data_IF_345237431220
#
_entry.id   IF_345237431220
#
_cell.length_a   1.000
_cell.length_b   1.000
_cell.length_c   1.000
_cell.angle_alpha   90.00
_cell.angle_beta   90.00
_cell.angle_gamma   90.00
#
_symmetry.space_group_name_H-M   'P 1'
#
loop_
_entity.id
_entity.type
_entity.pdbx_description
1 polymer ?
#
# COMPACT_ATOMS: atom_id res chain seq x y z
N UNK A 1 -38.70 34.61 -68.77
CA UNK A 1 -38.17 33.82 -67.86
C UNK A 1 -36.94 34.43 -66.99
N UNK A 2 -37.06 35.21 -65.97
CA UNK A 2 -36.23 35.39 -65.71
C UNK A 2 -35.27 34.59 -65.29
N UNK A 3 -33.75 35.09 -65.13
CA UNK A 3 -32.13 34.02 -64.93
C UNK A 3 -32.68 34.39 -63.27
N UNK A 4 -31.97 32.99 -62.83
CA UNK A 4 -31.59 32.13 -61.52
C UNK A 4 -30.39 33.22 -61.00
N UNK A 5 -31.16 34.07 -60.09
CA UNK A 5 -29.58 34.75 -59.32
C UNK A 5 -29.28 34.17 -58.38
N UNK A 6 -27.59 33.94 -59.02
CA UNK A 6 -26.75 33.03 -57.77
C UNK A 6 -27.00 33.92 -56.17
N UNK A 7 -26.83 33.36 -55.39
CA UNK A 7 -26.61 33.36 -53.86
C UNK A 7 -25.21 33.21 -53.97
N UNK A 8 -24.26 34.44 -53.52
CA UNK A 8 -22.76 34.42 -53.39
C UNK A 8 -22.29 33.58 -52.18
N UNK A 9 -22.18 32.08 -51.90
CA UNK A 9 -21.76 31.83 -50.91
C UNK A 9 -20.18 32.27 -50.15
N UNK A 10 -20.42 32.95 -48.88
CA UNK A 10 -20.24 33.76 -48.14
C UNK A 10 -18.28 32.50 -47.42
N UNK A 11 -17.46 32.86 -48.41
CA UNK A 11 -16.32 32.23 -47.90
C UNK A 11 -15.92 32.84 -46.35
N UNK A 12 -15.59 31.86 -45.48
CA UNK A 12 -14.92 32.11 -44.16
C UNK A 12 -13.33 32.78 -44.29
N UNK A 13 -13.24 33.89 -43.85
CA UNK A 13 -11.86 34.55 -43.94
C UNK A 13 -10.96 33.72 -43.11
N UNK A 14 -9.34 34.07 -43.63
CA UNK A 14 -8.09 33.55 -43.16
C UNK A 14 -8.01 33.44 -41.70
N UNK A 15 -8.40 34.80 -41.05
CA UNK A 15 -8.39 34.67 -39.89
C UNK A 15 -9.25 33.42 -38.37
N UNK A 16 -10.52 33.66 -39.23
CA UNK A 16 -11.17 32.59 -38.66
C UNK A 16 -10.26 31.07 -38.34
N UNK A 17 -9.84 31.03 -39.46
CA UNK A 17 -9.35 29.03 -39.56
C UNK A 17 -7.52 29.16 -38.60
N UNK A 18 -7.20 30.51 -38.38
CA UNK A 18 -6.07 30.61 -37.57
C UNK A 18 -6.47 30.71 -35.97
N UNK A 19 -7.49 31.17 -35.78
CA UNK A 19 -8.67 30.88 -34.30
C UNK A 19 -8.60 29.11 -34.14
N UNK A 20 -9.29 29.19 -35.01
CA UNK A 20 -9.90 27.64 -34.83
C UNK A 20 -8.47 26.38 -34.49
N UNK A 21 -7.85 26.73 -35.49
CA UNK A 21 -6.61 25.97 -34.95
C UNK A 21 -6.02 26.38 -33.75
N UNK A 22 -5.44 27.17 -33.43
CA UNK A 22 -4.90 28.17 -32.12
C UNK A 22 -5.82 27.47 -31.16
N UNK A 23 -7.54 27.36 -31.16
CA UNK A 23 -8.30 26.84 -30.19
C UNK A 23 -8.41 25.12 -30.29
N UNK A 24 -8.27 24.68 -30.92
CA UNK A 24 -7.70 22.94 -31.47
C UNK A 24 -6.51 22.34 -30.57
N UNK A 25 -5.51 23.23 -30.80
CA UNK A 25 -4.25 23.20 -30.50
C UNK A 25 -4.13 23.34 -28.95
N UNK A 26 -4.49 24.49 -28.37
CA UNK A 26 -5.03 24.29 -26.81
C UNK A 26 -5.38 23.64 -26.32
N UNK A 27 -6.78 22.95 -26.94
CA UNK A 27 -7.50 21.97 -26.34
C UNK A 27 -6.98 20.39 -26.42
N UNK A 28 -5.90 20.45 -27.54
CA UNK A 28 -5.46 19.36 -27.63
C UNK A 28 -4.06 18.87 -26.43
N UNK A 29 -3.42 19.73 -26.30
CA UNK A 29 -1.99 20.11 -25.05
C UNK A 29 -3.11 19.94 -24.08
N UNK A 30 -4.02 20.81 -23.28
CA UNK A 30 -5.06 20.50 -22.32
C UNK A 30 -5.06 18.86 -22.38
N UNK A 31 -6.15 18.18 -23.01
CA UNK A 31 -6.40 16.79 -23.32
C UNK A 31 -5.05 15.96 -23.33
N UNK A 32 -4.13 15.90 -23.69
CA UNK A 32 -2.35 15.56 -23.38
C UNK A 32 -2.23 15.64 -21.98
N UNK A 33 -2.08 16.96 -21.36
CA UNK A 33 -1.88 17.16 -20.23
C UNK A 33 -2.03 16.38 -19.12
N UNK A 34 -3.92 16.29 -19.33
CA UNK A 34 -4.64 15.13 -18.44
C UNK A 34 -4.43 13.79 -18.59
N UNK A 35 -3.69 13.76 -19.48
CA UNK A 35 -3.48 12.42 -19.97
C UNK A 35 -1.76 12.21 -19.55
N UNK A 36 -1.19 12.78 -19.37
CA UNK A 36 0.04 12.85 -18.80
C UNK A 36 -0.11 12.98 -17.26
N UNK A 37 -0.92 13.73 -16.48
CA UNK A 37 -1.45 13.72 -14.89
C UNK A 37 -1.75 11.90 -14.49
N UNK A 38 -2.32 11.09 -15.61
CA UNK A 38 -2.76 9.93 -14.94
C UNK A 38 -1.21 8.52 -15.41
N UNK A 39 -0.37 9.64 -15.90
CA UNK A 39 1.33 9.02 -15.57
C UNK A 39 2.20 9.11 -14.78
N UNK A 40 1.46 10.37 -14.33
CA UNK A 40 2.38 10.65 -12.32
C UNK A 40 1.83 9.80 -11.70
N UNK A 41 3.09 8.57 -11.58
CA UNK A 41 2.47 7.27 -10.36
C UNK A 41 4.01 8.25 -9.51
N UNK A 42 3.01 8.45 -8.06
CA UNK A 42 4.30 9.15 -6.96
C UNK A 42 5.23 7.79 -6.63
N UNK A 43 6.10 8.04 -6.88
CA UNK A 43 7.55 6.75 -6.79
C UNK A 43 7.62 6.91 -5.28
N UNK A 44 6.52 6.16 -4.42
CA UNK A 44 7.18 5.60 -3.17
C UNK A 44 8.02 5.10 -3.04
N UNK A 45 9.61 6.37 -1.69
CA UNK A 45 10.23 5.88 -1.64
C UNK A 45 10.88 5.04 -0.22
N UNK A 46 9.53 5.48 0.41
CA UNK A 46 10.00 5.26 1.95
C UNK A 46 8.21 4.19 2.00
N UNK A 47 9.15 3.35 3.34
CA UNK A 47 7.64 3.15 3.95
C UNK A 47 7.03 3.29 4.79
N UNK A 48 7.40 4.24 5.37
CA UNK A 48 6.24 5.55 5.44
C UNK A 48 4.85 5.99 4.83
N UNK A 49 5.15 6.31 3.72
CA UNK A 49 4.50 7.03 2.62
C UNK A 49 2.97 5.49 2.13
N UNK A 50 3.52 4.39 3.06
CA UNK A 50 1.75 3.88 3.15
C UNK A 50 0.86 4.30 4.12
N UNK A 51 -0.17 3.56 4.29
CA UNK A 51 -1.12 3.70 4.72
C UNK A 51 -1.87 2.55 5.07
N UNK A 52 -1.65 1.83 6.33
CA UNK A 52 -2.49 0.21 7.18
C UNK A 52 -3.70 0.80 7.85
N UNK A 53 -4.51 -0.51 7.96
CA UNK A 53 -5.73 -0.71 8.94
C UNK A 53 -4.91 -0.88 10.58
N UNK A 54 -5.76 -0.24 11.10
CA UNK A 54 -5.53 -0.59 13.13
C UNK A 54 -6.02 -1.95 13.25
N UNK A 55 -5.91 -2.85 14.50
CA UNK A 55 -6.81 -3.68 14.83
C UNK A 55 -8.38 -3.32 14.83
N UNK A 56 -8.91 -2.24 14.88
CA UNK A 56 -10.41 -1.94 14.78
C UNK A 56 -11.15 -1.92 13.18
N UNK A 57 -9.65 -1.53 12.06
CA UNK A 57 -10.22 -1.65 10.94
C UNK A 57 -10.10 -0.01 10.27
N UNK A 58 -9.42 0.54 11.16
CA UNK A 58 -9.48 2.73 10.50
C UNK A 58 -7.93 2.13 10.13
N UNK A 59 -8.30 3.68 9.25
CA UNK A 59 -6.85 3.64 8.14
C UNK A 59 -5.82 4.74 9.22
N UNK A 60 -4.68 4.22 9.22
CA UNK A 60 -3.75 4.81 9.99
C UNK A 60 -2.80 4.74 8.75
N UNK A 61 -1.87 6.43 8.80
CA UNK A 61 -0.94 6.72 8.13
C UNK A 61 0.52 6.07 8.88
N UNK A 62 1.43 5.46 8.10
CA UNK A 62 3.00 4.97 8.77
C UNK A 62 3.47 6.04 9.04
N UNK A 63 3.42 7.40 8.25
CA UNK A 63 4.11 8.72 8.31
C UNK A 63 4.41 9.14 9.78
N UNK A 64 3.76 8.39 10.93
CA UNK A 64 3.33 9.13 12.24
C UNK A 64 4.69 8.35 12.65
N UNK A 65 5.88 7.26 12.61
CA UNK A 65 6.09 6.42 12.70
C UNK A 65 7.90 6.84 11.92
N UNK A 66 7.56 8.02 11.10
CA UNK A 66 8.65 8.68 10.24
C UNK A 66 9.78 9.02 11.48
N UNK A 67 10.90 9.25 11.53
CA UNK A 67 11.90 9.64 12.21
C UNK A 67 12.01 8.90 13.66
N UNK A 68 11.56 7.34 13.33
CA UNK A 68 11.67 6.51 14.31
C UNK A 68 12.44 5.09 13.94
N UNK A 69 13.12 4.84 14.92
CA UNK A 69 13.77 3.42 14.41
C UNK A 69 12.20 2.38 14.56
N UNK A 70 12.00 1.78 12.81
CA UNK A 70 10.68 0.72 13.14
C UNK A 70 11.47 -0.48 13.12
N UNK A 71 10.55 -1.24 14.03
CA UNK A 71 11.18 -2.86 14.11
C UNK A 71 9.32 -3.04 13.37
N UNK A 72 9.44 -3.68 11.87
CA UNK A 72 8.12 -4.28 11.58
C UNK A 72 8.48 -6.08 11.65
N UNK A 73 6.91 -6.49 12.14
CA UNK A 73 7.06 -8.09 12.72
C UNK A 73 5.89 -8.31 12.23
N UNK A 74 6.11 -9.77 11.20
CA UNK A 74 4.74 -10.38 10.88
C UNK A 74 4.33 -11.03 12.56
N UNK A 75 3.62 -11.55 13.40
CA UNK A 75 3.09 -11.95 14.41
C UNK A 75 1.86 -12.79 14.27
N UNK A 76 1.72 -13.64 15.08
CA UNK A 76 1.14 -15.42 15.24
C UNK A 76 0.76 -15.64 17.04
N UNK A 77 -0.89 -15.98 16.96
CA UNK A 77 -1.11 -16.02 18.28
C UNK A 77 -0.78 -17.49 18.61
N UNK A 78 -1.34 -18.19 17.57
CA UNK A 78 -1.55 -19.64 17.82
C UNK A 78 -0.17 -20.63 17.29
N UNK A 79 1.41 -20.06 17.49
CA UNK A 79 2.66 -20.15 17.08
C UNK A 79 2.96 -20.92 18.22
N UNK A 80 4.08 -22.04 18.49
CA UNK A 80 5.18 -22.25 19.35
C UNK A 80 6.29 -21.58 19.67
N UNK A 81 6.33 -20.34 18.71
CA UNK A 81 6.98 -19.00 18.99
C UNK A 81 6.36 -18.01 19.47
N UNK A 82 5.28 -18.31 20.24
CA UNK A 82 4.31 -16.75 20.09
C UNK A 82 4.95 -16.30 21.74
N UNK A 83 5.39 -16.70 22.33
CA UNK A 83 5.59 -16.43 23.87
C UNK A 83 6.89 -15.74 23.94
N UNK A 84 7.75 -16.91 23.18
CA UNK A 84 9.36 -15.90 23.47
C UNK A 84 9.25 -14.72 22.45
N UNK A 85 8.71 -14.45 20.91
CA UNK A 85 8.77 -13.69 20.65
C UNK A 85 7.83 -12.38 20.81
N UNK A 86 6.81 -12.51 21.85
CA UNK A 86 5.59 -11.51 22.32
C UNK A 86 6.61 -11.00 23.42
N UNK A 87 7.17 -12.03 24.36
CA UNK A 87 8.29 -11.24 25.51
C UNK A 87 9.07 -10.63 25.26
N UNK A 88 9.86 -10.55 23.75
CA UNK A 88 11.50 -10.56 23.33
C UNK A 88 11.12 -8.84 22.99
N UNK A 89 10.00 -8.82 22.20
CA UNK A 89 9.26 -7.73 21.48
C UNK A 89 8.81 -6.92 22.09
N UNK A 90 8.09 -7.12 23.56
CA UNK A 90 7.78 -6.52 25.04
C UNK A 90 9.33 -5.86 25.26
N UNK A 91 10.21 -6.24 25.60
CA UNK A 91 11.38 -5.70 26.18
C UNK A 91 12.03 -4.91 25.35
N UNK A 92 12.18 -4.99 24.42
CA UNK A 92 12.59 -4.07 23.20
C UNK A 92 11.99 -2.83 23.14
N UNK A 93 10.81 -2.87 22.97
CA UNK A 93 9.93 -1.81 23.12
C UNK A 93 9.88 -0.92 24.73
N UNK A 94 9.67 -1.69 25.46
CA UNK A 94 10.44 -1.10 26.51
C UNK A 94 11.28 -0.38 26.74
N UNK A 95 12.60 -1.05 26.49
CA UNK A 95 14.02 -0.29 26.65
C UNK A 95 14.23 0.60 25.72
N UNK A 96 13.94 0.61 24.25
CA UNK A 96 14.24 1.84 23.58
C UNK A 96 12.94 2.27 22.98
N UNK A 97 11.90 2.00 23.25
CA UNK A 97 10.39 2.91 23.18
C UNK A 97 11.00 4.69 23.55
N UNK A 98 11.25 5.14 24.61
CA UNK A 98 11.53 6.17 25.09
C UNK A 98 12.68 6.65 23.59
N UNK A 99 13.22 6.67 23.42
CA UNK A 99 14.34 6.54 22.54
C UNK A 99 14.24 6.53 20.89
N UNK A 100 13.22 7.03 20.84
CA UNK A 100 12.71 7.07 19.28
C UNK A 100 12.43 5.82 18.63
N UNK A 101 11.92 4.58 19.31
CA UNK A 101 11.88 3.28 18.58
C UNK A 101 10.40 2.95 18.88
N UNK A 102 10.20 1.98 17.70
CA UNK A 102 8.69 1.67 17.76
C UNK A 102 8.54 0.41 17.31
N UNK A 103 8.30 -0.67 18.06
CA UNK A 103 7.55 -1.87 17.51
C UNK A 103 5.85 -1.84 16.66
N UNK A 104 6.11 -2.29 14.83
CA UNK A 104 4.87 -2.63 14.57
C UNK A 104 4.63 -3.85 13.97
N UNK A 105 3.44 -4.50 14.86
CA UNK A 105 3.29 -6.14 14.67
C UNK A 105 1.92 -6.05 13.92
N UNK A 106 1.72 -7.12 12.65
CA UNK A 106 1.27 -7.18 11.81
C UNK A 106 0.39 -8.55 12.15
N UNK A 107 -0.51 -9.03 12.86
CA UNK A 107 -0.75 -10.59 12.56
C UNK A 107 -0.90 -10.82 10.94
N UNK A 108 -0.33 -12.24 10.87
CA UNK A 108 -0.86 -13.03 9.37
C UNK A 108 -1.04 -14.58 9.66
N UNK A 109 -1.85 -15.04 9.02
CA UNK A 109 -2.44 -16.34 9.43
C UNK A 109 -1.93 -17.06 7.66
N UNK A 110 -0.99 -16.69 7.12
CA UNK A 110 -0.30 -17.50 5.75
C UNK A 110 0.58 -18.62 6.33
N UNK A 111 0.99 -18.46 7.45
CA UNK A 111 1.98 -19.49 8.35
C UNK A 111 1.35 -20.80 9.00
N UNK A 112 1.27 -21.73 8.74
CA UNK A 112 0.54 -23.29 9.27
C UNK A 112 -0.93 -22.61 9.85
N UNK A 113 -1.46 -21.24 9.48
CA UNK A 113 -2.63 -20.87 10.20
C UNK A 113 -2.57 -20.64 11.72
N UNK A 114 -1.66 -20.06 12.05
CA UNK A 114 -1.34 -19.88 13.65
C UNK A 114 -2.08 -18.99 14.10
N UNK A 115 -2.58 -17.90 13.00
CA UNK A 115 -3.80 -16.47 13.59
C UNK A 115 -4.74 -16.38 13.08
N UNK A 116 -5.89 -17.38 13.10
CA UNK A 116 -7.22 -17.44 12.67
C UNK A 116 -8.02 -16.52 13.47
N UNK A 117 -7.89 -15.50 14.78
CA UNK A 117 -8.46 -15.02 14.80
C UNK A 117 -8.40 -13.51 14.59
N UNK A 118 -9.70 -12.60 14.54
CA UNK A 118 -10.11 -11.71 14.13
C UNK A 118 -8.72 -10.84 15.17
N UNK A 119 -8.66 -9.22 14.15
CA UNK A 119 -7.39 -8.49 14.66
C UNK A 119 -7.87 -7.95 16.03
N UNK A 120 -9.36 -7.43 16.29
CA UNK A 120 -9.77 -7.14 17.58
C UNK A 120 -8.96 -7.81 18.62
N UNK A 121 -9.34 -8.93 18.01
CA UNK A 121 -9.21 -10.28 19.36
C UNK A 121 -7.53 -10.66 19.77
N UNK A 122 -6.55 -10.36 18.17
CA UNK A 122 -5.00 -10.62 18.53
C UNK A 122 -4.64 -9.35 19.29
N UNK A 123 -5.11 -8.80 19.55
CA UNK A 123 -4.96 -7.00 20.40
C UNK A 123 -5.17 -7.32 21.36
N UNK A 124 -6.54 -7.93 21.75
CA UNK A 124 -6.54 -8.31 23.03
C UNK A 124 -5.80 -9.14 23.53
N UNK A 125 -5.62 -10.38 23.23
CA UNK A 125 -4.49 -11.06 22.96
C UNK A 125 -3.45 -10.63 23.45
N UNK A 126 -2.46 -10.08 22.81
CA UNK A 126 -1.51 -9.44 22.84
C UNK A 126 -1.32 -8.75 23.83
N UNK A 127 -2.44 -8.01 24.07
CA UNK A 127 -2.24 -7.10 25.69
C UNK A 127 -2.24 -7.45 27.19
N UNK A 128 -3.67 -8.62 26.83
CA UNK A 128 -4.09 -9.13 28.48
C UNK A 128 -3.17 -10.03 28.71
N UNK A 129 -2.39 -10.67 27.81
CA UNK A 129 -1.17 -12.18 27.93
C UNK A 129 0.19 -11.62 28.52
N UNK A 130 0.86 -10.44 27.49
CA UNK A 130 1.76 -9.84 27.55
C UNK A 130 2.06 -9.02 27.90
N UNK A 131 1.17 -7.71 28.25
CA UNK A 131 1.12 -6.24 28.60
C UNK A 131 1.71 -5.56 27.75
N UNK A 132 1.93 -5.97 26.28
CA UNK A 132 2.67 -5.14 25.14
C UNK A 132 1.74 -3.78 24.97
N UNK A 133 2.52 -2.75 24.60
CA UNK A 133 2.34 -1.18 24.58
C UNK A 133 2.26 -0.59 22.68
N UNK A 134 2.87 -1.25 22.13
CA UNK A 134 3.32 -1.27 21.07
C UNK A 134 1.86 -1.59 19.90
N UNK A 135 1.81 -0.72 18.65
CA UNK A 135 0.64 -0.81 17.75
C UNK A 135 0.76 -2.33 16.98
N UNK A 136 -0.26 -3.19 17.40
CA UNK A 136 -1.05 -4.09 16.73
C UNK A 136 -1.39 -3.39 15.73
N UNK A 137 -1.46 -3.89 14.57
CA UNK A 137 -2.34 -3.76 13.61
C UNK A 137 -3.41 -4.50 12.97
N UNK A 138 -4.28 -4.39 11.69
CA UNK A 138 -5.04 -5.92 10.77
C UNK A 138 -4.28 -6.68 10.87
N UNK A 139 -4.53 -7.75 10.71
CA UNK A 139 -4.30 -8.80 10.22
C UNK A 139 -4.19 -8.52 8.48
N UNK A 140 -2.89 -8.86 8.23
CA UNK A 140 -2.48 -9.20 6.44
C UNK A 140 -2.46 -10.41 5.72
N UNK A 141 -2.05 -10.34 4.79
CA UNK A 141 -1.28 -11.29 3.91
C UNK A 141 -0.27 -10.11 3.38
N UNK A 142 1.12 -11.28 3.59
CA UNK A 142 2.06 -11.16 3.13
C UNK A 142 2.96 -11.80 2.31
N UNK A 143 2.04 -13.18 1.58
CA UNK A 143 2.36 -13.74 0.41
C UNK A 143 1.69 -13.66 -0.36
N UNK A 144 1.51 -13.54 -1.92
CA UNK A 144 1.03 -13.52 -3.44
C UNK A 144 0.40 -12.03 -3.78
N UNK A 145 -0.50 -12.02 -4.38
CA UNK A 145 -0.99 -10.78 -5.11
C UNK A 145 -1.72 -10.13 -4.36
N UNK A 146 -2.27 -10.37 -2.91
CA UNK A 146 -3.27 -9.81 -2.16
C UNK A 146 -2.20 -9.13 -1.08
N UNK A 147 -0.99 -9.56 -1.07
CA UNK A 147 -0.36 -9.30 0.11
C UNK A 147 -0.34 -7.56 0.12
N UNK A 148 0.00 -6.98 1.37
CA UNK A 148 -0.47 -5.77 1.77
C UNK A 148 0.64 -4.71 1.21
N UNK A 149 0.51 -4.01 0.46
CA UNK A 149 1.79 -2.84 0.21
C UNK A 149 2.97 -2.58 0.43
N UNK A 150 2.36 -2.35 1.85
CA UNK A 150 3.87 -1.89 2.87
C UNK A 150 4.43 -3.05 3.08
N UNK A 151 4.19 -4.12 3.10
CA UNK A 151 4.60 -5.24 3.23
C UNK A 151 5.58 -5.62 2.25
N UNK A 152 5.02 -6.10 1.10
CA UNK A 152 5.74 -5.64 -0.56
C UNK A 152 7.25 -4.88 -0.81
N UNK A 153 6.90 -3.46 -0.59
CA UNK A 153 7.50 -2.31 -0.02
C UNK A 153 8.97 -2.80 0.77
N UNK A 154 8.81 -3.36 1.68
CA UNK A 154 9.60 -3.85 2.75
C UNK A 154 10.89 -5.33 2.11
N UNK A 155 9.78 -5.85 1.38
CA UNK A 155 10.34 -7.38 1.25
C UNK A 155 11.24 -6.97 -0.33
N UNK A 156 10.56 -6.18 -1.16
CA UNK A 156 11.03 -5.99 -2.45
C UNK A 156 10.56 -7.28 -3.29
N UNK A 157 11.97 -7.30 -4.21
CA UNK A 157 12.12 -8.36 -5.00
C UNK A 157 12.57 -9.69 -5.11
N UNK A 158 13.11 -9.86 -3.79
CA UNK A 158 14.11 -10.75 -2.80
C UNK A 158 13.07 -12.55 -2.36
N UNK A 159 12.01 -11.67 -2.58
CA UNK A 159 10.90 -13.05 -2.06
C UNK A 159 10.74 -13.68 -3.65
N UNK A 160 10.72 -15.25 -4.04
CA UNK A 160 10.86 -15.38 -5.24
C UNK A 160 9.20 -16.18 -5.16
N UNK A 161 8.36 -15.93 -4.11
CA UNK A 161 7.07 -16.35 -4.10
C UNK A 161 5.92 -15.32 -5.02
N UNK A 162 6.55 -14.40 -6.16
CA UNK A 162 5.61 -13.77 -6.72
C UNK A 162 4.52 -14.16 -7.97
N UNK A 163 5.40 -15.68 -8.40
CA UNK A 163 3.96 -16.17 -9.37
C UNK A 163 4.61 -17.46 -9.47
N UNK A 164 3.71 -18.62 -9.07
CA UNK A 164 4.02 -20.41 -9.81
C UNK A 164 4.51 -20.92 -8.32
N UNK A 165 4.92 -20.92 -7.87
CA UNK A 165 5.46 -21.48 -6.89
C UNK A 165 4.79 -21.67 -5.60
N UNK A 166 4.05 -22.26 -5.07
CA UNK A 166 3.19 -22.94 -3.93
C UNK A 166 4.25 -23.01 -2.86
N UNK A 167 4.26 -21.81 -1.79
CA UNK A 167 4.95 -22.20 -0.61
C UNK A 167 4.10 -23.11 0.13
N UNK A 168 4.83 -24.54 0.50
CA UNK A 168 4.48 -25.54 1.39
C UNK A 168 4.17 -24.98 2.75
N UNK A 169 3.08 -24.53 3.58
CA UNK A 169 3.59 -24.10 5.38
C UNK A 169 3.75 -25.64 5.99
N UNK A 170 4.24 -26.71 5.53
CA UNK A 170 4.35 -27.79 6.12
C UNK A 170 6.01 -27.99 6.28
N UNK A 171 6.58 -27.61 5.16
CA UNK A 171 7.69 -28.23 5.50
C UNK A 171 9.00 -26.33 5.53
N UNK A 172 8.20 -26.18 5.24
CA UNK A 172 9.31 -24.41 5.71
C UNK A 172 10.46 -24.27 4.44
N UNK A 173 10.52 -25.02 3.60
CA UNK A 173 11.20 -25.02 2.43
C UNK A 173 10.78 -24.33 1.04
N UNK A 174 11.64 -24.02 0.13
CA UNK A 174 10.62 -23.68 -0.92
C UNK A 174 10.99 -24.85 -2.35
N UNK A 175 9.84 -25.39 -2.81
CA UNK A 175 10.20 -26.42 -3.26
C UNK A 175 10.91 -25.99 -4.92
N UNK A 176 12.21 -26.37 -5.18
CA UNK A 176 12.73 -25.98 -6.71
C UNK A 176 12.06 -26.56 -7.52
#
# INVERSE_FOLDING_TARGET
MEPLTAYPLKCAGPKAKVFAVLLSMVLCTVMLFLLQLKFLKPKINSFYAFEVKDAKGRTVSLEKFKGKVSLVVNVASDCQLTDRNYLALKELHKEFGPSHFSVLAFPCNQFGESEPRPSKEVESFARKNYGVTFPIFHKIKILGSDAEPAFKFLVGKYLPWREGHAFNPHLGEAKT
#
